data_IF_211435588833
#
_entry.id   IF_211435588833
#
_cell.length_a   1.000
_cell.length_b   1.000
_cell.length_c   1.000
_cell.angle_alpha   90.00
_cell.angle_beta   90.00
_cell.angle_gamma   90.00
#
_symmetry.space_group_name_H-M   'P 1'
#
loop_
_entity.id
_entity.type
_entity.pdbx_description
1 polymer ?
#
# COMPACT_ATOMS: atom_id res chain seq x y z
N UNK A 1 17.44 57.93 -88.49
CA UNK A 1 15.60 57.83 -88.71
C UNK A 1 15.54 56.69 -89.52
N UNK A 2 14.65 55.86 -88.64
CA UNK A 2 13.94 55.25 -87.20
C UNK A 2 13.50 53.45 -87.65
N UNK A 3 14.40 52.87 -85.89
CA UNK A 3 13.84 51.91 -86.02
C UNK A 3 12.99 51.46 -84.83
N UNK A 4 11.39 51.25 -85.24
CA UNK A 4 11.12 50.39 -84.34
C UNK A 4 10.82 48.52 -84.73
N UNK A 5 10.96 47.92 -83.90
CA UNK A 5 9.70 47.16 -84.45
C UNK A 5 9.13 46.50 -82.59
N UNK A 6 8.24 46.30 -82.56
CA UNK A 6 7.17 45.55 -81.31
C UNK A 6 7.76 44.41 -80.79
N UNK A 7 7.43 44.50 -79.19
CA UNK A 7 7.87 43.12 -78.68
C UNK A 7 7.23 42.45 -77.79
N UNK A 8 6.57 41.56 -78.17
CA UNK A 8 5.59 40.71 -77.30
C UNK A 8 6.35 40.72 -76.25
N UNK A 9 5.09 40.69 -74.95
CA UNK A 9 5.68 40.50 -73.37
C UNK A 9 5.72 38.98 -73.19
N UNK A 10 6.61 38.60 -72.30
CA UNK A 10 6.43 37.57 -71.06
C UNK A 10 6.92 38.03 -69.70
N UNK A 11 6.15 38.22 -69.02
CA UNK A 11 6.49 38.37 -67.38
C UNK A 11 7.72 37.91 -66.59
N UNK A 12 8.79 38.19 -65.71
CA UNK A 12 9.25 37.78 -65.32
C UNK A 12 9.83 36.89 -64.04
N UNK A 13 10.00 36.29 -63.26
CA UNK A 13 9.52 35.17 -62.34
C UNK A 13 10.17 35.97 -61.15
N UNK A 14 9.23 35.57 -59.99
CA UNK A 14 9.39 36.15 -58.68
C UNK A 14 10.16 34.82 -57.95
N UNK A 15 11.77 34.55 -57.87
CA UNK A 15 12.26 33.72 -56.48
C UNK A 15 12.50 34.62 -55.07
N UNK A 16 12.60 34.66 -53.91
CA UNK A 16 12.98 34.94 -53.08
C UNK A 16 14.06 34.61 -52.67
N UNK A 17 15.10 35.08 -52.89
CA UNK A 17 16.46 35.17 -52.01
C UNK A 17 16.56 35.55 -50.48
N UNK A 18 16.34 34.96 -49.51
CA UNK A 18 16.43 35.66 -48.36
C UNK A 18 17.92 34.94 -47.84
N UNK A 19 18.82 35.71 -46.66
CA UNK A 19 20.09 34.86 -46.30
C UNK A 19 19.15 34.30 -45.20
N UNK A 20 20.22 33.10 -45.27
CA UNK A 20 19.94 32.68 -43.75
C UNK A 20 20.63 33.14 -42.80
N UNK A 21 19.58 33.93 -41.91
CA UNK A 21 20.03 33.71 -40.13
C UNK A 21 21.08 32.66 -39.66
N UNK A 22 21.63 32.79 -38.50
CA UNK A 22 22.86 31.56 -37.91
C UNK A 22 21.78 30.78 -37.13
N UNK A 23 21.35 29.57 -37.08
CA UNK A 23 20.86 28.92 -36.41
C UNK A 23 21.08 29.00 -35.05
N UNK A 24 21.37 29.12 -34.26
CA UNK A 24 21.83 29.02 -32.74
C UNK A 24 21.20 27.57 -32.50
N UNK A 25 22.34 26.77 -31.85
CA UNK A 25 22.12 25.68 -31.68
C UNK A 25 21.63 25.29 -30.50
N UNK A 26 20.18 24.95 -30.22
CA UNK A 26 19.55 24.68 -28.50
C UNK A 26 20.43 23.46 -28.30
N UNK A 27 20.30 23.35 -27.22
CA UNK A 27 20.77 22.17 -27.02
C UNK A 27 19.63 21.23 -26.97
N UNK A 28 20.13 19.78 -27.22
CA UNK A 28 19.07 18.90 -27.48
C UNK A 28 18.41 18.22 -26.30
N UNK A 29 17.27 18.76 -25.75
CA UNK A 29 16.20 17.75 -25.32
C UNK A 29 15.37 17.27 -25.84
N UNK A 30 15.30 16.19 -25.49
CA UNK A 30 14.54 15.02 -26.10
C UNK A 30 12.99 15.00 -26.12
N UNK A 31 12.51 16.08 -26.71
CA UNK A 31 11.06 16.77 -26.75
C UNK A 31 9.85 15.51 -27.64
N UNK A 32 10.29 14.41 -28.34
CA UNK A 32 9.43 13.17 -28.67
C UNK A 32 9.35 11.51 -28.30
N UNK A 33 10.19 11.41 -27.57
CA UNK A 33 9.58 10.38 -26.85
C UNK A 33 8.36 9.91 -26.66
N UNK A 34 7.91 8.24 -27.18
CA UNK A 34 6.69 7.77 -27.13
C UNK A 34 6.59 7.43 -25.44
N UNK A 35 5.86 6.81 -25.26
CA UNK A 35 5.08 6.83 -23.79
C UNK A 35 6.27 4.73 -23.68
N UNK A 36 6.16 3.99 -24.87
CA UNK A 36 7.03 2.97 -24.86
C UNK A 36 8.13 3.21 -25.05
N UNK A 37 9.22 4.47 -25.33
CA UNK A 37 10.19 4.21 -25.46
C UNK A 37 10.90 4.73 -24.20
N UNK A 38 10.02 5.72 -22.99
CA UNK A 38 10.20 6.16 -21.82
C UNK A 38 9.61 4.88 -21.04
N UNK A 39 9.13 4.01 -20.81
CA UNK A 39 8.58 2.75 -20.76
C UNK A 39 9.95 2.06 -20.72
N UNK A 40 10.34 1.56 -21.83
CA UNK A 40 11.57 0.52 -22.10
C UNK A 40 12.85 1.14 -21.68
N UNK A 41 13.28 2.47 -21.13
CA UNK A 41 14.12 2.84 -20.48
C UNK A 41 13.66 3.13 -18.87
N UNK A 42 12.81 2.83 -18.33
CA UNK A 42 12.77 3.41 -16.92
C UNK A 42 12.25 1.62 -16.31
N UNK A 43 11.52 0.50 -16.93
CA UNK A 43 11.44 -0.91 -16.73
C UNK A 43 12.00 -1.71 -15.51
N UNK A 44 13.68 -1.34 -16.39
CA UNK A 44 14.60 -2.20 -15.61
C UNK A 44 14.83 -1.56 -14.21
N UNK A 45 14.64 -0.47 -13.85
CA UNK A 45 14.67 0.35 -12.60
C UNK A 45 13.56 -0.02 -11.80
N UNK A 46 12.48 -0.60 -12.33
CA UNK A 46 11.20 -0.53 -11.33
C UNK A 46 11.13 -2.76 -10.47
N UNK A 47 11.05 -2.86 -9.36
CA UNK A 47 11.72 -3.88 -8.88
C UNK A 47 10.55 -4.86 -8.05
N UNK A 48 10.07 -6.34 -7.86
CA UNK A 48 9.43 -6.53 -7.10
C UNK A 48 9.88 -6.56 -5.69
N UNK A 49 9.47 -5.86 -4.43
CA UNK A 49 9.89 -6.26 -2.85
C UNK A 49 8.83 -6.80 -2.40
N UNK A 50 9.86 -8.27 -2.05
CA UNK A 50 9.02 -9.65 -1.12
C UNK A 50 9.59 -9.64 0.23
N UNK A 51 8.32 -10.07 1.19
CA UNK A 51 8.62 -10.08 2.36
C UNK A 51 7.72 -11.74 2.79
N UNK A 52 7.65 -12.02 3.92
CA UNK A 52 7.28 -13.02 4.62
C UNK A 52 5.77 -12.74 4.80
N UNK A 53 5.61 -11.64 4.91
CA UNK A 53 3.84 -11.01 4.69
C UNK A 53 3.07 -10.72 3.53
N UNK A 54 3.65 -10.19 2.24
CA UNK A 54 3.93 -10.00 1.14
C UNK A 54 4.44 -9.65 0.69
N UNK A 55 3.56 -8.96 -0.74
CA UNK A 55 4.97 -8.32 -1.97
C UNK A 55 4.11 -6.93 -2.56
N UNK A 56 4.84 -6.39 -2.81
CA UNK A 56 4.39 -4.77 -3.25
C UNK A 56 5.68 -4.54 -4.45
N UNK A 57 5.67 -3.38 -4.82
CA UNK A 57 6.82 -2.70 -5.81
C UNK A 57 7.63 -1.51 -5.13
N UNK A 58 8.82 -1.49 -5.74
CA UNK A 58 9.51 -0.89 -5.71
C UNK A 58 10.39 -0.31 -6.97
N UNK A 59 11.43 0.60 -6.41
CA UNK A 59 12.83 0.99 -8.08
C UNK A 59 13.93 1.96 -7.29
N UNK A 60 14.47 1.41 -8.35
CA UNK A 60 15.80 1.78 -8.20
C UNK A 60 15.90 3.42 -7.98
N UNK A 61 16.16 3.88 -6.78
CA UNK A 61 16.16 5.22 -6.37
C UNK A 61 18.23 5.56 -6.76
N UNK A 62 19.18 4.92 -6.17
CA UNK A 62 20.50 5.01 -6.61
C UNK A 62 21.02 3.92 -6.51
N UNK A 63 21.88 4.01 -7.39
CA UNK A 63 22.55 2.47 -7.98
C UNK A 63 23.80 1.94 -6.99
N UNK A 64 24.41 3.75 -6.57
CA UNK A 64 26.16 3.33 -6.05
C UNK A 64 25.85 2.93 -4.35
N UNK A 65 24.26 3.89 -4.05
CA UNK A 65 24.33 3.13 -2.35
C UNK A 65 23.43 2.23 -2.48
N UNK A 66 23.10 1.28 -3.34
CA UNK A 66 22.14 0.37 -3.34
C UNK A 66 20.68 0.63 -2.91
N UNK A 67 19.96 1.23 -3.39
CA UNK A 67 18.62 2.07 -2.39
C UNK A 67 17.84 1.94 -3.21
N UNK A 68 17.13 1.06 -2.69
CA UNK A 68 15.84 0.71 -4.09
C UNK A 68 14.34 1.50 -2.92
N UNK A 69 13.29 2.48 -3.44
CA UNK A 69 12.46 3.15 -2.52
C UNK A 69 11.40 2.20 -2.74
N UNK A 70 10.38 2.27 -1.80
CA UNK A 70 9.26 1.56 -1.79
C UNK A 70 8.24 1.99 -0.55
N UNK A 71 7.08 1.36 -0.33
CA UNK A 71 6.24 1.80 0.95
C UNK A 71 6.34 1.35 1.76
N UNK A 72 6.47 1.85 3.32
CA UNK A 72 6.92 0.95 4.37
C UNK A 72 5.93 0.46 4.56
N UNK A 73 4.56 0.13 4.20
CA UNK A 73 3.93 -1.40 4.55
C UNK A 73 4.33 -2.04 3.84
N UNK A 74 5.16 -2.20 2.76
CA UNK A 74 5.11 -2.98 1.98
C UNK A 74 6.27 -3.97 3.28
N UNK A 75 7.45 -3.45 3.42
CA UNK A 75 8.25 -3.97 4.37
C UNK A 75 8.35 -4.19 5.61
N UNK A 76 6.54 -3.62 6.12
CA UNK A 76 6.25 -4.24 7.50
C UNK A 76 6.06 -5.57 7.65
N UNK A 77 5.75 -6.27 8.90
CA UNK A 77 5.06 -7.75 8.95
C UNK A 77 6.27 -8.52 9.20
N UNK A 78 7.92 -7.70 8.99
CA UNK A 78 9.02 -8.60 9.20
C UNK A 78 9.49 -9.71 8.04
N UNK A 79 10.21 -10.13 8.44
CA UNK A 79 11.06 -11.51 7.71
C UNK A 79 12.48 -10.88 6.74
N UNK A 80 12.55 -11.86 5.94
CA UNK A 80 13.65 -11.13 4.85
C UNK A 80 13.03 -10.66 3.94
N UNK A 81 13.80 -9.58 3.51
CA UNK A 81 13.01 -8.72 3.03
C UNK A 81 13.89 -9.40 1.24
N UNK A 82 13.70 -9.27 -0.25
CA UNK A 82 13.98 -9.57 -1.67
C UNK A 82 13.46 -8.79 -2.43
N UNK A 83 14.60 -8.56 -2.88
CA UNK A 83 14.16 -7.70 -4.17
C UNK A 83 14.32 -8.21 -5.69
N UNK A 84 13.48 -8.25 -6.08
CA UNK A 84 13.21 -9.59 -7.79
C UNK A 84 13.51 -8.53 -8.55
N UNK A 85 14.63 -8.65 -9.39
CA UNK A 85 14.56 -8.16 -10.65
C UNK A 85 14.27 -8.43 -12.05
N UNK A 86 13.79 -7.87 -12.70
CA UNK A 86 13.15 -8.33 -14.20
C UNK A 86 14.19 -7.86 -15.07
N UNK A 87 15.14 -7.16 -15.10
CA UNK A 87 16.11 -6.67 -15.96
C UNK A 87 16.38 -7.57 -17.18
N UNK A 88 16.48 -7.46 -18.18
CA UNK A 88 16.72 -8.76 -18.94
C UNK A 88 18.19 -8.68 -19.40
N UNK A 89 19.20 -7.68 -18.82
CA UNK A 89 20.77 -7.89 -18.90
C UNK A 89 21.30 -9.12 -17.43
N UNK A 90 20.21 -8.58 -16.66
CA UNK A 90 20.53 -9.15 -15.53
C UNK A 90 19.61 -9.87 -14.52
N UNK A 91 18.87 -10.66 -14.50
CA UNK A 91 17.55 -10.82 -13.90
C UNK A 91 18.05 -11.61 -12.83
N UNK A 92 17.42 -11.49 -11.92
CA UNK A 92 17.13 -12.22 -10.61
C UNK A 92 17.01 -11.80 -9.20
N UNK A 93 17.34 -12.29 -7.92
CA UNK A 93 17.04 -11.36 -6.61
C UNK A 93 18.41 -11.49 -5.94
N UNK A 94 18.03 -10.69 -4.75
CA UNK A 94 18.92 -10.24 -3.84
C UNK A 94 17.77 -10.26 -2.42
N UNK A 95 18.88 -10.74 -1.25
CA UNK A 95 18.43 -9.57 0.49
C UNK A 95 18.71 -8.38 0.35
N UNK A 96 17.45 -7.34 1.26
CA UNK A 96 18.05 -6.14 1.31
C UNK A 96 17.41 -6.24 2.67
N UNK A 97 18.27 -4.97 3.52
CA UNK A 97 18.21 -4.52 4.68
C UNK A 97 17.39 -3.13 4.96
N UNK A 98 16.38 -2.97 5.75
CA UNK A 98 16.13 -0.88 5.59
C UNK A 98 16.78 -0.40 6.14
N UNK A 99 17.51 0.66 4.80
CA UNK A 99 17.97 1.75 5.13
C UNK A 99 17.40 2.95 5.73
N UNK A 100 16.27 3.29 5.82
CA UNK A 100 15.50 4.38 6.16
C UNK A 100 13.97 4.16 5.95
N UNK A 101 13.17 4.78 6.90
CA UNK A 101 11.83 4.53 6.91
C UNK A 101 11.36 6.32 7.08
N UNK A 102 10.19 6.64 6.58
CA UNK A 102 9.74 8.03 6.89
C UNK A 102 9.27 8.05 7.99
N UNK A 103 9.16 9.08 8.82
CA UNK A 103 7.90 8.94 10.31
C UNK A 103 6.92 9.33 10.13
N UNK A 104 6.39 9.49 9.12
CA UNK A 104 5.12 10.26 8.94
C UNK A 104 4.76 9.31 7.85
N UNK A 105 5.25 9.47 6.22
CA UNK A 105 5.04 9.02 5.32
C UNK A 105 4.93 7.96 5.14
N UNK A 106 4.24 7.21 4.61
CA UNK A 106 4.42 5.51 4.19
C UNK A 106 5.34 5.31 3.10
N UNK A 107 6.60 5.66 3.23
CA UNK A 107 7.90 5.37 2.31
C UNK A 107 9.39 5.05 3.14
N UNK A 108 9.45 4.31 2.15
CA UNK A 108 10.84 3.11 2.66
C UNK A 108 11.40 3.17 1.84
N UNK A 109 13.48 3.40 2.06
CA UNK A 109 14.29 3.21 1.51
C UNK A 109 14.89 1.73 1.50
N UNK A 110 15.09 0.58 1.23
CA UNK A 110 15.74 -0.71 1.24
C UNK A 110 17.14 -0.87 0.53
N UNK A 111 18.08 -1.18 1.27
CA UNK A 111 19.11 -1.60 0.64
C UNK A 111 19.47 -2.90 -0.22
N UNK A 112 19.92 -2.63 -0.91
CA UNK A 112 20.05 -4.05 -1.95
C UNK A 112 21.13 -4.94 -1.66
N UNK A 113 20.98 -6.10 -1.09
CA UNK A 113 22.47 -6.40 -0.84
C UNK A 113 23.63 -7.23 -2.08
N UNK A 114 24.38 -7.82 -1.80
CA UNK A 114 24.99 -8.62 -2.90
C UNK A 114 25.99 -7.77 -3.47
N UNK A 115 26.39 -8.59 -4.17
CA UNK A 115 27.32 -7.49 -4.86
C UNK A 115 27.12 -7.47 -7.01
N UNK A 116 25.70 -7.90 -7.45
CA UNK A 116 24.94 -7.63 -8.05
C UNK A 116 24.90 -6.43 -8.87
N UNK A 117 25.35 -5.62 -9.86
CA UNK A 117 24.78 -4.11 -10.52
C UNK A 117 23.64 -4.35 -10.40
N UNK A 118 23.34 -2.63 -9.88
CA UNK A 118 21.74 -1.96 -10.01
C UNK A 118 21.65 -1.42 -11.43
N UNK A 119 20.27 -1.64 -11.92
CA UNK A 119 19.95 -0.91 -13.16
C UNK A 119 20.04 0.32 -12.75
N UNK A 120 20.23 1.38 -13.83
CA UNK A 120 20.18 2.91 -13.16
C UNK A 120 19.08 3.46 -12.89
N UNK A 121 19.60 4.43 -11.45
CA UNK A 121 18.61 5.07 -10.61
C UNK A 121 17.47 5.57 -11.62
N UNK A 122 16.16 5.64 -11.18
CA UNK A 122 15.11 6.19 -11.66
C UNK A 122 15.61 8.07 -11.26
N UNK A 123 15.16 9.07 -12.48
CA UNK A 123 15.06 10.26 -11.94
C UNK A 123 14.06 11.02 -11.17
N UNK A 124 13.86 11.59 -10.44
CA UNK A 124 12.73 12.06 -9.22
C UNK A 124 12.63 13.29 -10.17
N UNK A 125 11.24 13.57 -10.46
CA UNK A 125 10.41 14.62 -11.01
C UNK A 125 9.73 15.94 -9.91
N UNK A 126 9.50 17.23 -10.25
CA UNK A 126 8.90 18.02 -9.65
C UNK A 126 7.79 17.66 -9.46
N UNK A 127 7.38 17.98 -7.79
CA UNK A 127 5.98 17.87 -7.67
C UNK A 127 5.30 18.79 -7.90
N UNK A 128 5.63 20.67 -7.60
CA UNK A 128 5.34 21.43 -7.38
C UNK A 128 4.66 21.99 -9.18
N UNK A 129 5.46 21.23 -9.97
CA UNK A 129 5.05 21.89 -11.53
C UNK A 129 3.82 20.44 -11.59
N UNK A 130 3.65 19.54 -10.98
CA UNK A 130 2.53 18.59 -11.55
C UNK A 130 1.00 19.39 -11.32
N UNK A 131 0.10 19.35 -12.25
CA UNK A 131 -1.36 19.69 -12.50
C UNK A 131 -2.53 18.81 -12.45
N UNK A 132 -3.18 18.58 -12.54
CA UNK A 132 -4.86 17.92 -12.97
C UNK A 132 -4.65 17.43 -14.61
N UNK A 133 -5.04 16.83 -14.84
CA UNK A 133 -4.76 16.17 -16.24
C UNK A 133 -3.76 15.68 -16.63
N UNK A 134 -2.78 16.25 -15.90
CA UNK A 134 -1.40 16.01 -16.30
C UNK A 134 -1.20 14.28 -16.49
N UNK A 135 -0.88 14.04 -17.56
CA UNK A 135 -0.39 12.33 -18.02
C UNK A 135 0.36 11.35 -17.35
N UNK A 136 0.12 10.91 -16.86
CA UNK A 136 0.63 9.76 -16.24
C UNK A 136 0.69 8.30 -16.02
N UNK A 137 2.09 7.58 -15.71
CA UNK A 137 1.56 5.88 -16.13
C UNK A 137 2.94 5.37 -15.07
N UNK A 138 2.34 4.08 -14.84
CA UNK A 138 3.14 3.30 -13.55
C UNK A 138 3.14 1.85 -14.27
N UNK A 139 4.39 1.79 -13.18
CA UNK A 139 4.43 0.30 -13.51
C UNK A 139 4.94 -0.31 -12.23
N UNK A 140 4.08 -1.64 -12.19
CA UNK A 140 3.92 -2.66 -10.98
C UNK A 140 4.08 -3.78 -11.17
N UNK A 141 4.05 -4.84 -9.54
CA UNK A 141 4.00 -6.57 -9.72
C UNK A 141 2.81 -6.86 -9.67
N UNK A 142 1.59 -6.46 -9.98
CA UNK A 142 0.09 -7.36 -9.61
C UNK A 142 -0.08 -8.68 -10.11
N UNK A 143 -0.10 -9.23 -8.41
CA UNK A 143 -0.54 -10.89 -8.42
C UNK A 143 1.07 -11.95 -8.59
N UNK A 144 1.99 -11.10 -7.96
CA UNK A 144 3.11 -12.27 -7.56
C UNK A 144 2.63 -13.33 -6.71
N UNK A 145 1.80 -13.09 -6.30
CA UNK A 145 1.00 -14.23 -5.00
C UNK A 145 0.68 -15.57 -5.21
N UNK A 146 0.62 -16.10 -6.49
CA UNK A 146 -0.33 -16.86 -6.69
C UNK A 146 1.02 -18.13 -7.27
N UNK A 147 2.24 -18.48 -6.47
CA UNK A 147 3.48 -18.96 -6.53
C UNK A 147 3.55 -18.58 -7.73
N UNK A 148 3.62 -17.44 -8.28
CA UNK A 148 4.15 -17.19 -9.88
C UNK A 148 5.04 -16.09 -9.59
N UNK A 149 5.42 -15.50 -8.24
CA UNK A 149 7.15 -15.22 -8.06
C UNK A 149 7.88 -15.48 -8.37
N UNK A 150 8.82 -14.75 -9.50
CA UNK A 150 9.68 -15.76 -10.40
C UNK A 150 9.22 -16.05 -11.45
N UNK A 151 7.91 -16.37 -11.97
CA UNK A 151 7.39 -16.93 -12.80
C UNK A 151 6.92 -16.02 -14.60
N UNK A 152 7.04 -14.69 -13.48
CA UNK A 152 6.51 -13.46 -14.31
C UNK A 152 5.24 -13.36 -15.14
N UNK A 153 4.00 -13.97 -14.97
CA UNK A 153 2.77 -13.84 -15.79
C UNK A 153 2.49 -12.65 -15.23
N UNK A 154 2.42 -11.68 -14.10
CA UNK A 154 2.22 -10.11 -14.16
C UNK A 154 3.27 -9.45 -13.54
N UNK A 155 4.45 -9.89 -13.74
CA UNK A 155 5.29 -8.80 -13.00
C UNK A 155 5.41 -7.79 -14.33
N UNK A 156 5.55 -6.42 -13.95
CA UNK A 156 5.93 -5.30 -14.90
C UNK A 156 4.71 -4.90 -15.69
N UNK A 157 3.57 -4.86 -15.19
CA UNK A 157 2.54 -4.51 -15.71
C UNK A 157 2.41 -3.11 -15.66
N UNK A 158 2.30 -2.36 -16.48
CA UNK A 158 1.78 -0.85 -17.06
C UNK A 158 0.32 -0.26 -17.01
N UNK A 159 0.13 0.62 -16.57
CA UNK A 159 -0.91 1.17 -16.10
C UNK A 159 -0.50 3.38 -16.82
N UNK A 160 -1.79 3.28 -17.31
CA UNK A 160 -1.58 4.62 -17.63
C UNK A 160 -3.08 5.49 -17.20
N UNK A 161 -2.74 6.67 -16.73
CA UNK A 161 -4.04 7.47 -16.48
C UNK A 161 -3.91 8.98 -16.42
N UNK A 162 -4.01 10.10 -15.68
CA UNK A 162 -4.06 11.03 -14.94
C UNK A 162 -3.55 11.45 -13.49
N UNK A 163 -3.53 13.18 -13.46
CA UNK A 163 -3.74 13.38 -12.22
C UNK A 163 -5.05 13.88 -12.23
N UNK A 164 -5.98 13.37 -11.55
CA UNK A 164 -7.25 13.56 -11.03
C UNK A 164 -6.85 15.44 -9.72
N UNK A 165 -6.20 14.80 -9.14
CA UNK A 165 -6.12 16.21 -7.87
C UNK A 165 -5.13 16.00 -7.33
N UNK A 166 -4.66 16.90 -7.41
CA UNK A 166 -3.32 17.47 -6.41
C UNK A 166 -3.40 18.30 -5.10
N UNK A 167 -1.94 17.83 -3.91
CA UNK A 167 -2.35 18.48 -2.79
C UNK A 167 -3.46 17.90 -1.66
N UNK A 168 -3.77 16.61 -1.68
CA UNK A 168 -4.50 15.68 -1.39
C UNK A 168 -3.83 15.05 0.01
N UNK A 169 -4.12 15.48 1.29
CA UNK A 169 -3.65 15.24 2.41
C UNK A 169 -4.41 14.32 3.63
N UNK A 170 -3.87 13.29 3.79
CA UNK A 170 -4.30 12.07 4.73
C UNK A 170 -3.03 12.10 5.90
N UNK A 171 -3.71 12.57 6.60
CA UNK A 171 -3.15 12.30 8.44
C UNK A 171 -1.85 13.16 8.66
N UNK A 172 -1.48 14.21 7.43
CA UNK A 172 -0.47 15.05 7.60
C UNK A 172 1.01 14.06 6.14
N UNK A 173 0.40 13.04 5.29
CA UNK A 173 1.17 12.85 4.06
C UNK A 173 0.21 13.46 2.93
N UNK A 174 1.06 14.04 2.14
CA UNK A 174 0.27 14.51 0.72
C UNK A 174 0.70 13.96 0.12
N UNK A 175 -0.60 13.48 -0.79
CA UNK A 175 -0.44 13.12 -2.22
C UNK A 175 -1.42 13.58 -3.32
N UNK A 176 -1.14 12.43 -4.42
CA UNK A 176 -1.87 12.77 -6.06
C UNK A 176 -3.07 12.00 -5.25
N UNK A 177 -4.34 12.57 -5.99
CA UNK A 177 -5.40 11.37 -6.57
C UNK A 177 -4.63 11.17 -7.94
N UNK A 178 -5.36 9.87 -8.48
CA UNK A 178 -4.74 9.52 -9.71
C UNK A 178 -6.00 8.59 -10.02
N UNK A 179 -6.57 8.51 -11.69
CA UNK A 179 -7.20 7.54 -11.98
C UNK A 179 -6.69 6.25 -12.40
N UNK A 180 -5.19 6.35 -12.87
CA UNK A 180 -4.70 5.20 -13.16
C UNK A 180 -4.78 3.50 -12.49
N UNK A 181 -5.57 2.71 -13.04
CA UNK A 181 -5.60 1.89 -12.47
C UNK A 181 -5.04 0.90 -11.26
N UNK A 182 -4.88 0.90 -9.91
CA UNK A 182 -3.60 0.47 -8.82
C UNK A 182 -4.51 -1.14 -8.54
N UNK A 183 -3.83 -2.22 -8.29
CA UNK A 183 -3.85 -3.31 -7.41
C UNK A 183 -2.82 -3.78 -6.30
N UNK A 184 -2.95 -4.31 -5.26
CA UNK A 184 -2.17 -4.72 -4.57
C UNK A 184 -0.93 -4.90 -4.67
N UNK A 185 -0.23 -4.98 -5.78
CA UNK A 185 0.93 -5.42 -5.95
C UNK A 185 1.55 -3.91 -6.29
N UNK A 186 1.16 -3.32 -6.67
CA UNK A 186 1.30 -1.74 -7.68
C UNK A 186 2.03 -1.02 -6.23
N UNK A 187 1.44 -1.11 -5.21
CA UNK A 187 1.95 -0.67 -4.02
C UNK A 187 3.62 -0.30 -4.00
N UNK A 188 3.79 0.78 -3.67
CA UNK A 188 5.38 1.17 -3.81
C UNK A 188 6.37 1.55 -5.29
N UNK A 189 5.67 1.08 -5.80
CA UNK A 189 6.24 1.28 -7.07
C UNK A 189 5.97 2.85 -7.26
N UNK A 190 6.60 3.07 -8.92
CA UNK A 190 7.20 4.84 -9.01
C UNK A 190 5.51 5.22 -10.20
N UNK A 191 4.99 6.31 -9.84
CA UNK A 191 4.59 6.88 -10.68
C UNK A 191 5.22 7.89 -11.18
N UNK A 192 5.19 7.75 -12.66
CA UNK A 192 5.87 8.60 -13.40
C UNK A 192 4.77 9.70 -14.29
N UNK A 193 5.96 10.33 -14.73
CA UNK A 193 5.15 11.79 -15.58
C UNK A 193 5.79 11.39 -17.33
N UNK A 194 5.45 11.95 -18.10
CA UNK A 194 5.63 11.45 -19.68
C UNK A 194 7.03 11.27 -19.73
N UNK A 195 7.93 12.08 -19.28
CA UNK A 195 9.43 12.20 -18.96
C UNK A 195 9.96 11.04 -18.67
N UNK A 196 9.46 9.97 -17.61
CA UNK A 196 9.55 8.89 -17.44
C UNK A 196 10.77 9.34 -15.86
N UNK A 197 10.40 10.31 -15.48
CA UNK A 197 10.58 10.98 -13.97
C UNK A 197 9.57 10.29 -12.96
N UNK A 198 9.90 10.16 -11.72
CA UNK A 198 9.14 9.66 -10.75
C UNK A 198 8.80 10.88 -9.65
N UNK A 199 7.48 11.14 -10.00
CA UNK A 199 6.37 12.43 -9.76
C UNK A 199 5.87 11.97 -8.02
N UNK A 200 5.63 10.45 -7.71
CA UNK A 200 4.63 9.77 -6.44
C UNK A 200 5.19 8.45 -6.40
N UNK A 201 4.86 8.09 -5.38
CA UNK A 201 5.25 6.62 -4.88
C UNK A 201 3.33 5.93 -4.87
N UNK A 202 2.90 5.20 -6.10
CA UNK A 202 1.86 4.77 -5.73
C UNK A 202 1.74 3.97 -4.16
N UNK A 203 0.44 3.93 -3.59
CA UNK A 203 -0.16 3.75 -2.32
C UNK A 203 -1.25 2.58 -2.50
N UNK A 204 -1.65 1.84 -2.84
CA UNK A 204 -2.67 0.93 -2.39
C UNK A 204 -3.73 1.10 -1.16
N UNK A 205 -4.71 1.33 -0.90
CA UNK A 205 -5.30 1.57 0.34
C UNK A 205 -6.03 2.43 0.82
N UNK A 206 -5.27 3.61 0.76
CA UNK A 206 -5.46 4.95 1.03
C UNK A 206 -7.13 5.06 0.52
N UNK A 207 -7.02 4.27 -0.40
CA UNK A 207 -8.53 4.74 -1.56
C UNK A 207 -9.76 3.67 -0.44
N UNK A 208 -9.43 2.68 0.44
CA UNK A 208 -10.04 1.34 0.58
C UNK A 208 -11.78 1.99 1.31
N UNK A 209 -12.32 2.99 1.00
CA UNK A 209 -13.22 3.57 1.62
C UNK A 209 -14.64 3.45 0.74
N UNK A 210 -13.86 1.96 0.34
CA UNK A 210 -15.15 1.19 -0.63
C UNK A 210 -15.74 1.99 -1.97
N UNK A 211 -14.89 2.69 -2.25
CA UNK A 211 -15.48 3.57 -3.95
C UNK A 211 -14.39 3.52 -4.99
N UNK A 212 -15.04 2.50 -5.72
CA UNK A 212 -14.64 2.34 -7.06
C UNK A 212 -13.49 3.45 -7.68
N UNK A 213 -12.10 3.46 -8.19
CA UNK A 213 -11.44 4.07 -8.87
C UNK A 213 -10.55 5.41 -8.12
N UNK A 214 -10.78 5.29 -7.24
CA UNK A 214 -10.22 5.93 -5.81
C UNK A 214 -8.53 5.69 -5.40
N UNK A 215 -7.66 6.34 -6.71
CA UNK A 215 -5.97 5.85 -5.77
C UNK A 215 -5.27 6.96 -5.61
N UNK A 216 -4.22 6.53 -4.85
CA UNK A 216 -3.11 7.70 -4.74
C UNK A 216 -2.13 7.65 -4.83
N UNK A 217 -1.06 8.52 -4.93
CA UNK A 217 0.18 8.71 -4.94
C UNK A 217 0.81 9.42 -4.38
N UNK A 218 1.80 9.12 -2.97
CA UNK A 218 2.46 9.84 -1.73
C UNK A 218 3.75 10.67 -2.78
N UNK A 219 3.67 11.98 -2.22
CA UNK A 219 4.92 13.03 -2.81
C UNK A 219 6.10 12.33 -3.02
N UNK A 220 6.75 12.34 -4.41
CA UNK A 220 8.22 11.90 -4.56
C UNK A 220 8.82 12.65 -3.25
N UNK A 221 8.88 13.69 -2.36
CA UNK A 221 9.51 14.64 -1.92
C UNK A 221 9.91 14.39 -0.48
N UNK A 222 8.84 13.01 -0.10
CA UNK A 222 9.43 12.47 1.22
C UNK A 222 10.60 11.36 1.02
N UNK A 223 10.47 10.89 -0.10
CA UNK A 223 11.87 10.03 -1.16
C UNK A 223 13.24 11.28 -1.21
N UNK A 224 12.68 12.22 -1.56
CA UNK A 224 13.99 13.13 -1.53
C UNK A 224 14.27 13.80 0.05
N UNK A 225 13.65 14.07 0.81
CA UNK A 225 13.83 14.01 2.62
C UNK A 225 14.85 13.29 2.92
N UNK A 226 14.20 11.96 2.77
CA UNK A 226 14.81 10.47 3.62
C UNK A 226 16.17 10.68 2.81
N UNK A 227 16.30 10.20 1.71
CA UNK A 227 17.39 10.16 0.81
C UNK A 227 19.00 11.00 0.93
N UNK A 228 18.47 12.65 1.04
CA UNK A 228 19.54 13.69 1.76
C UNK A 228 19.20 13.71 2.94
N UNK A 229 18.71 12.63 3.64
CA UNK A 229 19.15 13.02 4.90
C UNK A 229 18.12 13.97 6.20
N UNK A 230 17.50 14.58 5.03
CA UNK A 230 16.69 15.87 6.38
C UNK A 230 15.53 15.35 7.02
N UNK A 231 15.86 15.87 7.73
CA UNK A 231 15.17 14.78 9.14
C UNK A 231 13.70 14.60 8.74
N UNK A 232 13.37 13.34 9.12
CA UNK A 232 11.99 12.64 9.79
C UNK A 232 12.14 10.92 9.48
N UNK A 233 13.67 10.41 9.99
CA UNK A 233 13.61 9.23 9.81
C UNK A 233 13.66 8.58 11.03
N UNK A 234 12.85 6.90 10.85
CA UNK A 234 12.60 6.28 11.87
C UNK A 234 13.82 5.96 12.97
N UNK A 235 14.54 5.91 13.99
CA UNK A 235 15.96 5.30 14.59
C UNK A 235 15.53 4.12 14.34
N UNK A 236 17.46 3.49 14.11
CA UNK A 236 17.32 1.71 13.94
C UNK A 236 16.65 1.08 14.58
N UNK A 237 16.83 1.28 16.46
CA UNK A 237 15.51 0.87 16.86
C UNK A 237 14.17 0.56 16.66
N UNK A 238 13.34 1.89 16.62
CA UNK A 238 12.06 1.41 15.36
C UNK A 238 12.16 0.51 14.67
N UNK A 239 13.28 0.97 13.59
CA UNK A 239 12.88 -0.08 12.05
C UNK A 239 13.26 -1.13 12.78
N UNK A 240 13.99 -1.33 13.49
CA UNK A 240 14.27 -3.02 13.76
C UNK A 240 12.97 -3.40 14.33
N UNK A 241 12.33 -2.76 15.45
CA UNK A 241 10.82 -2.86 16.12
C UNK A 241 9.99 -3.27 14.43
N UNK A 242 9.69 -2.35 13.68
CA UNK A 242 9.25 -2.23 12.60
C UNK A 242 9.24 -3.57 11.78
N UNK A 243 10.58 -4.12 11.44
CA UNK A 243 10.84 -5.72 10.42
C UNK A 243 10.85 -6.10 11.07
N UNK A 244 10.58 -6.43 12.71
CA UNK A 244 10.99 -7.50 13.38
C UNK A 244 9.45 -7.83 13.78
N UNK A 245 8.62 -7.08 14.19
CA UNK A 245 6.90 -7.24 14.62
C UNK A 245 6.33 -7.91 13.50
N UNK A 246 6.15 -8.55 13.47
CA UNK A 246 5.45 -10.03 12.63
C UNK A 246 4.32 -9.67 13.57
N UNK A 247 3.64 -9.16 14.29
CA UNK A 247 2.31 -9.41 14.70
C UNK A 247 1.05 -9.43 13.87
N UNK A 248 0.65 -8.80 12.72
CA UNK A 248 0.07 -8.65 11.61
C UNK A 248 0.04 -9.85 11.18
N UNK A 249 1.59 -10.94 10.34
CA UNK A 249 1.89 -11.50 9.62
C UNK A 249 1.35 -13.03 10.58
N UNK A 250 0.95 -13.06 11.88
CA UNK A 250 0.89 -13.63 12.65
C UNK A 250 -0.97 -14.17 12.92
N UNK A 251 -1.29 -12.61 12.75
CA UNK A 251 -2.87 -12.49 13.48
C UNK A 251 -3.72 -12.95 11.74
N UNK A 252 -2.94 -12.65 10.23
CA UNK A 252 -3.71 -13.53 9.29
C UNK A 252 -3.41 -14.79 8.97
N UNK A 253 -2.54 -15.56 9.58
CA UNK A 253 -2.27 -16.92 9.89
C UNK A 253 -3.42 -17.16 10.34
N UNK A 254 -3.75 -16.74 11.77
CA UNK A 254 -4.46 -16.30 12.96
C UNK A 254 -6.12 -17.01 12.52
N UNK A 255 -6.16 -15.57 11.99
CA UNK A 255 -7.56 -15.88 11.31
C UNK A 255 -7.81 -16.21 9.94
N UNK A 256 -6.85 -16.85 9.00
CA UNK A 256 -7.24 -17.80 8.20
C UNK A 256 -7.47 -19.47 8.61
N UNK A 257 -6.48 -19.39 9.74
CA UNK A 257 -6.97 -20.91 10.75
C UNK A 257 -8.45 -20.50 11.25
N UNK A 258 -8.81 -19.41 11.54
CA UNK A 258 -9.87 -19.65 12.36
C UNK A 258 -11.28 -19.78 11.02
N UNK A 259 -10.70 -19.13 9.90
CA UNK A 259 -11.59 -19.10 8.80
C UNK A 259 -12.29 -20.47 8.74
N UNK A 260 -11.22 -21.00 8.53
CA UNK A 260 -10.64 -22.57 8.32
C UNK A 260 -11.59 -23.35 9.46
N UNK A 261 -11.92 -23.18 10.61
CA UNK A 261 -12.23 -23.51 11.92
C UNK A 261 -11.34 -24.62 12.84
N UNK A 262 -9.89 -24.14 12.31
CA UNK A 262 -8.91 -24.66 13.22
C UNK A 262 -9.03 -24.24 14.35
N UNK A 263 -9.89 -23.19 15.34
CA UNK A 263 -9.75 -22.95 16.41
C UNK A 263 -8.37 -23.32 17.09
N UNK A 264 -7.84 -24.03 17.60
CA UNK A 264 -6.90 -24.61 18.06
C UNK A 264 -5.47 -24.08 17.50
N UNK A 265 -4.89 -24.29 16.41
CA UNK A 265 -4.16 -23.65 15.27
C UNK A 265 -4.12 -21.87 15.22
N UNK A 266 -5.27 -21.57 15.44
CA UNK A 266 -6.08 -19.95 15.44
C UNK A 266 -5.16 -19.20 16.84
N UNK A 267 -5.83 -20.16 17.85
CA UNK A 267 -5.44 -19.60 19.32
C UNK A 267 -3.84 -19.62 19.35
N UNK A 268 -2.56 -20.98 18.79
CA UNK A 268 -1.38 -20.39 18.56
C UNK A 268 -1.34 -18.77 17.84
N UNK A 269 -1.60 -19.07 16.83
CA UNK A 269 -1.39 -17.10 15.99
C UNK A 269 -1.71 -16.27 16.74
N UNK A 270 -2.71 -16.30 17.20
CA UNK A 270 -3.34 -14.76 17.78
C UNK A 270 -1.95 -14.82 19.20
N UNK A 271 -1.75 -16.10 19.87
CA UNK A 271 -0.72 -15.55 20.79
C UNK A 271 0.30 -15.01 20.47
N UNK A 272 0.95 -16.06 19.45
CA UNK A 272 1.97 -15.00 18.91
C UNK A 272 2.12 -13.91 17.99
N UNK A 273 0.85 -13.35 17.86
CA UNK A 273 0.68 -11.93 17.26
C UNK A 273 0.76 -11.19 18.55
N UNK A 274 -0.04 -11.36 19.58
CA UNK A 274 -0.13 -10.71 20.48
C UNK A 274 1.45 -10.49 21.73
N UNK A 275 2.14 -12.08 21.69
CA UNK A 275 3.67 -12.00 21.97
C UNK A 275 4.41 -10.74 21.24
N UNK A 276 4.19 -10.60 19.90
CA UNK A 276 5.04 -9.66 19.52
C UNK A 276 4.35 -8.28 19.52
N UNK A 277 3.51 -7.80 19.62
CA UNK A 277 2.23 -6.58 19.97
C UNK A 277 1.20 -6.86 21.06
N UNK A 278 1.65 -6.54 22.01
CA UNK A 278 1.03 -6.32 23.68
C UNK A 278 -0.05 -5.44 23.24
N UNK A 279 -0.19 -4.54 22.92
CA UNK A 279 -1.27 -3.31 22.03
C UNK A 279 -1.82 -4.06 21.10
N UNK A 280 -2.10 -5.14 20.67
CA UNK A 280 -2.36 -5.40 19.29
C UNK A 280 -4.09 -6.09 19.38
N UNK A 281 -4.68 -4.96 20.12
CA UNK A 281 -6.36 -4.64 20.05
C UNK A 281 -7.45 -6.02 19.38
N UNK A 282 -6.98 -5.85 18.03
CA UNK A 282 -7.97 -7.09 17.27
C UNK A 282 -6.89 -8.06 17.37
N UNK A 283 -6.41 -8.72 17.57
CA UNK A 283 -5.46 -9.57 17.92
C UNK A 283 -6.03 -10.34 19.22
N UNK A 284 -6.44 -9.56 20.63
CA UNK A 284 -7.27 -9.88 21.62
C UNK A 284 -8.92 -10.20 21.20
N UNK A 285 -9.45 -9.30 20.52
CA UNK A 285 -11.04 -9.59 19.64
C UNK A 285 -10.56 -10.74 19.26
N UNK A 286 -9.79 -11.31 18.42
CA UNK A 286 -9.90 -12.14 17.58
C UNK A 286 -10.11 -13.64 18.31
N UNK A 287 -8.75 -13.72 19.40
CA UNK A 287 -8.32 -14.66 20.32
C UNK A 287 -9.59 -14.63 21.27
N UNK A 288 -9.98 -13.55 21.65
CA UNK A 288 -11.72 -13.83 21.94
C UNK A 288 -12.75 -14.18 21.55
N UNK A 289 -12.61 -14.06 20.50
CA UNK A 289 -13.81 -14.53 19.37
C UNK A 289 -13.19 -16.72 19.57
N UNK A 290 -11.94 -16.90 19.10
CA UNK A 290 -11.52 -18.28 19.55
C UNK A 290 -11.84 -19.21 20.48
N UNK A 291 -11.40 -18.25 21.69
CA UNK A 291 -11.79 -18.96 22.93
C UNK A 291 -13.79 -19.50 23.08
N UNK A 292 -14.45 -18.10 22.83
CA UNK A 292 -15.90 -18.83 23.03
C UNK A 292 -15.79 -19.73 21.94
N UNK A 293 -15.57 -19.84 20.40
CA UNK A 293 -15.89 -20.81 20.14
C UNK A 293 -15.28 -22.47 20.07
N UNK A 294 -14.42 -21.93 21.19
CA UNK A 294 -13.94 -23.49 22.09
C UNK A 294 -15.18 -23.56 23.64
N UNK A 295 -15.46 -22.67 23.85
CA UNK A 295 -16.18 -22.67 24.97
C UNK A 295 -15.90 -22.02 26.23
N UNK A 296 -14.50 -21.41 25.88
CA UNK A 296 -13.79 -20.96 27.12
C UNK A 296 -14.40 -19.65 27.64
N UNK A 297 -14.92 -19.72 28.21
CA UNK A 297 -16.21 -17.99 28.55
C UNK A 297 -15.31 -16.89 29.17
N UNK A 298 -14.50 -17.43 29.48
CA UNK A 298 -13.91 -16.84 30.77
C UNK A 298 -12.95 -15.94 30.16
N UNK A 299 -12.15 -16.62 29.77
CA UNK A 299 -10.82 -16.42 28.48
C UNK A 299 -11.30 -15.07 27.11
N UNK A 300 -12.47 -15.51 26.65
CA UNK A 300 -13.15 -14.96 25.69
C UNK A 300 -13.35 -13.54 26.55
N UNK A 301 -14.21 -13.15 27.29
CA UNK A 301 -14.33 -11.89 28.25
C UNK A 301 -13.42 -11.06 28.67
N UNK A 302 -12.56 -11.82 29.32
CA UNK A 302 -11.19 -11.14 29.23
C UNK A 302 -10.42 -10.30 27.79
N UNK A 303 -10.60 -11.05 27.34
CA UNK A 303 -9.59 -10.54 25.62
C UNK A 303 -10.76 -9.44 24.93
N UNK A 304 -11.90 -9.77 24.94
CA UNK A 304 -12.70 -8.68 24.79
C UNK A 304 -12.88 -7.44 25.36
N UNK A 305 -12.90 -7.39 26.80
CA UNK A 305 -12.13 -6.19 27.70
C UNK A 305 -11.10 -5.47 27.42
N UNK A 306 -10.07 -6.90 27.38
CA UNK A 306 -8.88 -6.25 26.83
C UNK A 306 -8.45 -5.32 25.57
N UNK A 307 -9.54 -6.03 24.35
CA UNK A 307 -9.65 -5.50 23.20
C UNK A 307 -10.31 -3.84 23.41
N UNK A 308 -11.00 -4.30 23.90
CA UNK A 308 -11.90 -2.70 24.31
C UNK A 308 -11.34 -1.50 24.73
N UNK A 309 -10.38 -1.99 26.01
CA UNK A 309 -9.88 -1.09 26.74
C UNK A 309 -8.77 -0.31 25.87
N UNK A 310 -7.82 -1.30 24.55
CA UNK A 310 -6.65 -1.06 23.83
C UNK A 310 -7.95 0.03 22.35
N UNK A 311 -8.52 -0.14 22.00
CA UNK A 311 -9.27 0.33 20.78
C UNK A 311 -10.59 0.39 21.28
N UNK A 312 -10.80 1.83 22.20
CA UNK A 312 -12.74 2.17 22.23
C UNK A 312 -13.51 1.80 21.14
N UNK A 313 -12.97 1.74 20.04
CA UNK A 313 -14.04 2.12 18.73
C UNK A 313 -14.15 0.41 18.51
N UNK A 314 -14.02 -0.29 18.94
CA UNK A 314 -14.14 -1.99 19.01
C UNK A 314 -15.33 -2.07 20.03
N UNK A 315 -15.47 -1.20 21.06
CA UNK A 315 -16.63 -1.77 22.15
C UNK A 315 -18.11 -1.72 21.52
N UNK A 316 -18.80 -1.18 20.24
CA UNK A 316 -19.68 -1.24 19.79
C UNK A 316 -19.80 -2.97 19.03
N UNK A 317 -18.82 -2.91 18.75
CA UNK A 317 -18.46 -4.70 17.91
C UNK A 317 -18.20 -5.87 18.58
N UNK A 318 -17.64 -5.63 20.00
CA UNK A 318 -18.62 -6.28 20.88
C UNK A 318 -19.55 -6.37 21.69
N UNK A 319 -19.96 -5.58 21.97
CA UNK A 319 -21.19 -5.36 22.13
C UNK A 319 -21.98 -6.38 21.33
N UNK A 320 -22.28 -6.57 20.56
CA UNK A 320 -22.70 -7.46 19.12
C UNK A 320 -22.64 -8.62 19.38
N UNK A 321 -20.84 -8.45 19.37
CA UNK A 321 -20.49 -10.19 19.87
C UNK A 321 -21.10 -10.99 20.96
N UNK A 322 -21.10 -9.94 22.23
CA UNK A 322 -21.75 -10.73 23.07
C UNK A 322 -23.26 -10.99 22.60
N UNK A 323 -24.48 -10.28 22.71
CA UNK A 323 -25.34 -9.97 22.36
C UNK A 323 -25.73 -11.44 21.26
N UNK A 324 -24.64 -11.99 20.40
CA UNK A 324 -24.79 -13.15 19.52
C UNK A 324 -24.32 -14.44 20.48
N UNK A 325 -23.44 -14.33 20.88
CA UNK A 325 -23.17 -15.58 22.00
C UNK A 325 -24.14 -15.87 22.98
N UNK A 326 -24.64 -14.64 23.53
CA UNK A 326 -25.84 -15.11 24.56
C UNK A 326 -26.92 -15.74 23.46
N UNK A 327 -27.76 -15.55 22.66
CA UNK A 327 -28.85 -16.02 21.91
C UNK A 327 -27.81 -17.60 21.25
N UNK A 328 -26.69 -17.37 20.56
CA UNK A 328 -26.34 -19.09 20.42
C UNK A 328 -26.53 -19.71 21.87
N UNK A 329 -26.11 -19.42 22.93
CA UNK A 329 -26.57 -20.08 23.95
C UNK A 329 -27.63 -19.98 24.67
N UNK A 330 -28.67 -19.29 24.39
CA UNK A 330 -30.16 -19.60 24.36
C UNK A 330 -30.82 -20.99 23.66
N UNK A 331 -30.03 -20.90 22.32
CA UNK A 331 -30.38 -21.46 21.26
C UNK A 331 -29.77 -23.10 21.77
N UNK A 332 -28.76 -23.04 22.43
CA UNK A 332 -28.31 -24.32 22.45
C UNK A 332 -28.54 -24.82 24.15
N UNK A 333 -29.84 -23.76 24.85
CA UNK A 333 -30.43 -24.57 26.00
C UNK A 333 -29.36 -24.46 27.49
N UNK A 334 -28.35 -23.57 26.81
CA UNK A 334 -27.19 -23.17 28.15
C UNK A 334 -27.91 -21.69 28.29
N UNK A 335 -29.00 -21.75 29.01
CA UNK A 335 -29.31 -20.17 29.81
C UNK A 335 -28.33 -19.69 31.06
N UNK A 336 -27.59 -20.39 31.73
CA UNK A 336 -27.19 -19.67 32.41
C UNK A 336 -25.91 -19.52 32.07
N UNK A 337 -25.22 -19.22 30.34
CA UNK A 337 -24.04 -19.20 29.54
C UNK A 337 -24.66 -17.77 28.98
N UNK A 338 -25.73 -17.98 28.56
CA UNK A 338 -27.13 -16.67 27.91
C UNK A 338 -27.06 -15.57 28.80
N UNK A 339 -27.44 -15.95 30.01
CA UNK A 339 -27.58 -15.02 31.06
C UNK A 339 -26.40 -14.00 31.26
N UNK A 340 -25.26 -14.82 31.55
CA UNK A 340 -24.24 -13.92 31.65
C UNK A 340 -23.38 -13.32 30.74
N UNK A 341 -24.03 -13.50 29.51
CA UNK A 341 -22.99 -12.63 28.50
C UNK A 341 -24.17 -11.22 27.92
N UNK A 342 -25.56 -11.85 28.02
CA UNK A 342 -26.43 -10.68 27.89
C UNK A 342 -26.10 -9.83 29.00
N UNK A 343 -25.93 -10.16 30.43
CA UNK A 343 -25.42 -9.21 31.55
C UNK A 343 -23.99 -8.37 31.25
N UNK A 344 -23.29 -9.40 30.25
CA UNK A 344 -21.54 -8.58 29.75
C UNK A 344 -21.99 -7.47 28.71
N UNK A 345 -23.50 -7.77 27.94
CA UNK A 345 -23.72 -6.97 27.22
C UNK A 345 -24.59 -5.67 28.06
N UNK A 346 -25.17 -5.61 28.70
CA UNK A 346 -25.60 -5.00 29.61
C UNK A 346 -25.17 -3.68 30.32
N UNK A 347 -23.74 -3.95 30.38
CA UNK A 347 -22.62 -3.31 31.20
C UNK A 347 -21.68 -2.88 30.07
N UNK A 348 -22.57 -2.69 29.21
CA UNK A 348 -21.18 -1.76 27.72
C UNK A 348 -22.47 -0.92 27.12
N UNK A 349 -23.87 -1.08 27.56
CA UNK A 349 -25.00 -0.51 26.76
C UNK A 349 -25.96 -0.89 27.76
N UNK A 350 -26.08 0.19 29.06
CA UNK A 350 -27.04 0.14 30.21
C UNK A 350 -28.38 0.57 29.79
N UNK A 351 -28.94 1.49 28.94
CA UNK A 351 -29.90 1.90 28.28
C UNK A 351 -30.28 1.01 27.70
N UNK A 352 -29.89 -0.19 26.77
CA UNK A 352 -30.34 -0.53 26.00
C UNK A 352 -31.62 -1.70 26.53
N UNK A 353 -32.90 -1.22 26.13
CA UNK A 353 -34.31 -2.77 26.74
C UNK A 353 -34.55 -3.63 26.19
N UNK A 354 -33.76 -3.66 24.92
CA UNK A 354 -33.95 -5.19 24.22
C UNK A 354 -33.15 -6.36 25.12
N UNK A 355 -31.52 -6.05 25.73
CA UNK A 355 -30.63 -6.84 26.44
C UNK A 355 -31.60 -7.33 27.95
N UNK A 356 -32.04 -6.29 28.07
CA UNK A 356 -33.01 -6.89 29.15
C UNK A 356 -33.82 -7.92 29.15
N UNK A 357 -34.69 -7.38 28.35
CA UNK A 357 -35.86 -7.86 27.60
C UNK A 357 -35.16 -9.36 27.42
N UNK A 358 -34.57 -9.60 26.31
CA UNK A 358 -33.71 -10.85 26.04
C UNK A 358 -33.34 -11.93 27.20
N UNK A 359 -32.31 -10.96 28.22
CA UNK A 359 -32.20 -11.27 29.28
C UNK A 359 -33.22 -12.09 30.37
N UNK A 360 -34.32 -11.34 30.84
CA UNK A 360 -35.64 -11.89 31.41
C UNK A 360 -36.07 -12.77 30.73
N UNK A 361 -36.49 -13.02 29.53
CA UNK A 361 -37.07 -14.03 28.47
C UNK A 361 -35.98 -15.80 28.79
N UNK A 362 -34.38 -15.65 28.82
CA UNK A 362 -34.06 -16.33 29.65
C UNK A 362 -33.86 -16.94 30.89
N UNK A 363 -34.40 -16.32 31.96
CA UNK A 363 -34.62 -16.27 33.18
C UNK A 363 -35.90 -16.87 33.28
N UNK A 364 -36.89 -17.11 32.50
CA UNK A 364 -38.37 -17.36 32.06
C UNK A 364 -38.00 -18.77 31.74
N UNK A 365 -37.28 -18.95 30.65
CA UNK A 365 -37.11 -20.54 30.15
C UNK A 365 -35.71 -21.31 31.43
N UNK A 366 -35.02 -21.00 32.54
CA UNK A 366 -34.70 -21.72 33.22
C UNK A 366 -35.83 -22.08 34.66
N UNK A 367 -37.13 -21.30 34.26
CA UNK A 367 -38.15 -21.27 35.67
C UNK A 367 -37.31 -20.90 37.10
N UNK A 368 -36.27 -19.98 36.93
CA UNK A 368 -35.56 -19.30 38.36
C UNK A 368 -36.37 -18.04 38.47
N UNK A 369 -37.69 -17.91 39.24
CA UNK A 369 -38.37 -16.84 39.65
C UNK A 369 -37.72 -16.18 40.56
#
# INVERSE_FOLDING_TARGET
MTETPRTNLDPPEFGPDNPEEPKERQPKGRENETLAETYKRVQASVVTVKTESGWGTGFVLDADKRWIATNRHVIEGGGEITVIFYDARSPGQTTASVARVHTTADIAIVKAGGSRSLPPAVKLGNTDSVQPADPIFTVGSPGSGFGAVGKGILAQTVTKGIISAVKRDFEGTKCFQIDAALNHGNSGGPLFNEKGEVIGVNTYGLGALGKENLNFAIYVDYLRELGNGYGKTLSKKEINRLVNDRADTYYQKGFSAWTEKKYREALRYFNEAISQRKDFAKAYLMRGMTYSMLGENDLATSDFEKSARLDPKLTGKILDLYRRIADGFNKAGNYEGAIFFYGKAIEISPADSSLYCARGHTYYLVKDF
#
